data_IF_798695595564
#
_entry.id   IF_798695595564
#
_cell.length_a   1.000
_cell.length_b   1.000
_cell.length_c   1.000
_cell.angle_alpha   90.00
_cell.angle_beta   90.00
_cell.angle_gamma   90.00
#
_symmetry.space_group_name_H-M   'P 1'
#
loop_
_entity.id
_entity.type
_entity.pdbx_description
1 polymer ?
#
# COMPACT_ATOMS: atom_id res chain seq x y z
N UNK A 1 37.40 35.16 51.25
CA UNK A 1 38.63 34.54 50.17
C UNK A 1 38.00 35.86 49.43
N UNK A 2 38.58 36.97 48.74
CA UNK A 2 38.75 37.41 47.88
C UNK A 2 39.82 37.46 46.25
N UNK A 3 39.44 37.48 45.53
CA UNK A 3 40.21 37.43 43.89
C UNK A 3 40.62 38.56 43.45
N UNK A 4 42.12 38.03 43.16
CA UNK A 4 43.16 38.99 43.43
C UNK A 4 42.93 39.37 41.72
N UNK A 5 43.44 40.73 41.25
CA UNK A 5 43.21 41.53 39.83
C UNK A 5 43.63 40.26 38.42
N UNK A 6 44.75 39.60 39.08
CA UNK A 6 45.55 38.87 38.41
C UNK A 6 44.95 37.63 37.77
N UNK A 7 44.13 36.72 38.74
CA UNK A 7 42.83 35.82 38.68
C UNK A 7 41.82 35.91 37.62
N UNK A 8 41.40 37.57 37.87
CA UNK A 8 39.97 38.39 37.05
C UNK A 8 40.91 38.15 35.52
N UNK A 9 41.28 38.53 35.66
CA UNK A 9 42.28 38.37 34.23
C UNK A 9 42.12 37.25 33.32
N UNK A 10 43.15 35.70 34.54
CA UNK A 10 43.10 35.00 33.80
C UNK A 10 41.92 34.18 33.24
N UNK A 11 40.94 34.56 34.35
CA UNK A 11 39.63 34.23 34.35
C UNK A 11 38.78 34.27 32.61
N UNK A 12 38.99 35.69 32.67
CA UNK A 12 38.86 35.88 31.00
C UNK A 12 39.18 35.77 29.99
N UNK A 13 40.85 35.73 30.15
CA UNK A 13 41.43 35.12 28.91
C UNK A 13 40.61 33.61 29.22
N UNK A 14 40.86 32.65 29.79
CA UNK A 14 40.01 31.32 29.55
C UNK A 14 38.85 31.42 28.99
N UNK A 15 37.86 32.14 29.65
CA UNK A 15 36.32 32.38 28.99
C UNK A 15 36.79 33.15 27.74
N UNK A 16 37.59 32.90 27.10
CA UNK A 16 37.43 33.50 26.03
C UNK A 16 38.33 33.29 24.63
N UNK A 17 38.97 32.24 25.10
CA UNK A 17 39.35 30.65 24.47
C UNK A 17 38.50 29.41 24.17
N UNK A 18 37.54 30.15 22.85
CA UNK A 18 36.66 28.87 22.65
C UNK A 18 37.66 28.40 21.13
N UNK A 19 37.57 27.47 21.03
CA UNK A 19 38.45 26.64 20.03
C UNK A 19 37.31 27.12 18.58
N UNK A 20 38.06 27.00 17.52
CA UNK A 20 37.80 27.47 16.07
C UNK A 20 36.30 26.84 16.24
N UNK A 21 35.23 26.96 15.98
CA UNK A 21 33.73 26.05 16.01
C UNK A 21 34.20 25.40 14.83
N UNK A 22 33.41 24.04 14.50
CA UNK A 22 33.87 23.18 13.64
C UNK A 22 32.69 23.57 12.91
N UNK A 23 33.52 24.02 10.99
CA UNK A 23 32.50 24.03 10.32
C UNK A 23 30.74 23.81 10.10
N UNK A 24 30.12 24.55 10.23
CA UNK A 24 28.49 24.10 10.44
C UNK A 24 28.20 22.87 8.89
N UNK A 25 27.85 21.57 9.17
CA UNK A 25 28.14 20.80 8.18
C UNK A 25 27.23 21.82 6.95
N UNK A 26 27.70 21.62 5.65
CA UNK A 26 26.95 22.42 4.74
C UNK A 26 25.61 21.71 4.50
N UNK A 27 24.41 23.04 5.31
CA UNK A 27 23.21 22.37 4.80
C UNK A 27 22.88 22.52 3.36
N UNK A 28 22.52 21.00 3.13
CA UNK A 28 22.53 20.53 1.46
C UNK A 28 21.68 21.51 1.09
N UNK A 29 22.03 22.97 0.14
CA UNK A 29 21.05 24.07 -0.33
C UNK A 29 19.74 23.00 -0.85
N UNK A 30 19.27 23.15 -0.17
CA UNK A 30 17.66 22.83 -0.84
C UNK A 30 17.54 23.98 -2.39
N UNK A 31 18.51 23.18 -3.22
CA UNK A 31 18.55 23.62 -4.41
C UNK A 31 16.68 23.94 -4.47
N UNK A 32 16.20 24.65 -4.67
CA UNK A 32 15.30 25.16 -5.76
C UNK A 32 15.88 24.64 -7.25
N UNK A 33 15.77 23.06 -7.42
CA UNK A 33 16.36 22.48 -8.66
C UNK A 33 15.20 22.77 -9.61
N UNK A 34 15.66 23.31 -10.42
CA UNK A 34 15.14 22.81 -11.93
C UNK A 34 14.40 21.23 -11.42
N UNK A 35 12.99 21.38 -12.16
CA UNK A 35 12.69 19.31 -11.43
C UNK A 35 13.89 18.09 -12.35
N UNK A 36 14.97 18.50 -12.05
CA UNK A 36 15.30 17.92 -11.11
C UNK A 36 14.72 15.94 -11.46
N UNK A 37 15.42 15.78 -12.34
CA UNK A 37 15.09 14.01 -12.82
C UNK A 37 15.24 13.27 -11.80
N UNK A 38 13.45 13.38 -11.14
CA UNK A 38 13.51 11.88 -10.07
C UNK A 38 13.45 11.07 -10.54
N UNK A 39 14.65 10.43 -9.37
CA UNK A 39 14.95 8.85 -9.59
C UNK A 39 13.89 8.12 -10.22
N UNK A 40 13.60 7.07 -11.23
CA UNK A 40 12.87 6.24 -11.61
C UNK A 40 12.17 5.73 -10.67
N UNK A 41 12.73 5.25 -9.65
CA UNK A 41 12.44 4.43 -8.42
C UNK A 41 11.35 5.86 -7.59
N UNK A 42 11.65 7.44 -7.28
CA UNK A 42 10.26 8.05 -7.21
C UNK A 42 9.45 8.44 -7.82
N UNK A 43 9.42 8.30 -9.37
CA UNK A 43 8.32 8.26 -10.34
C UNK A 43 7.58 6.94 -10.69
N UNK A 44 7.90 5.22 -10.13
CA UNK A 44 7.51 4.58 -11.13
C UNK A 44 6.15 4.45 -10.14
N UNK A 45 5.09 3.92 -10.46
CA UNK A 45 3.65 3.37 -10.09
C UNK A 45 3.52 1.99 -10.14
N UNK A 46 3.85 1.20 -10.92
CA UNK A 46 4.11 -0.27 -11.36
C UNK A 46 4.86 -0.98 -10.17
N UNK A 47 4.05 -1.76 -9.08
CA UNK A 47 4.82 -2.23 -8.03
C UNK A 47 6.01 -2.78 -8.82
N UNK A 48 6.10 -3.74 -9.63
CA UNK A 48 7.01 -4.77 -10.14
C UNK A 48 7.86 -4.07 -10.72
N UNK A 49 7.86 -2.69 -11.60
CA UNK A 49 8.76 -2.31 -12.22
C UNK A 49 9.46 -1.44 -11.11
N UNK A 50 8.61 -0.90 -10.21
CA UNK A 50 9.55 -0.19 -8.48
C UNK A 50 10.63 -0.74 -8.23
N UNK A 51 10.32 -2.49 -7.77
CA UNK A 51 11.11 -3.25 -7.22
C UNK A 51 12.35 -3.67 -7.85
N UNK A 52 12.01 -4.02 -9.23
CA UNK A 52 12.99 -3.68 -10.45
C UNK A 52 13.96 -2.68 -10.13
N UNK A 53 13.72 -1.28 -9.98
CA UNK A 53 14.70 0.00 -10.29
C UNK A 53 14.97 -0.15 -8.77
N UNK A 54 14.51 -0.17 -7.77
CA UNK A 54 14.93 -0.85 -6.42
C UNK A 54 16.60 -1.47 -6.33
N UNK A 55 15.76 -2.77 -7.13
CA UNK A 55 17.19 -3.62 -6.62
C UNK A 55 18.68 -3.49 -7.89
N UNK A 56 18.25 -2.61 -8.94
CA UNK A 56 19.38 -1.94 -9.72
C UNK A 56 19.85 -0.80 -9.03
N UNK A 57 18.80 -0.38 -8.20
CA UNK A 57 19.73 1.31 -7.31
C UNK A 57 20.19 0.78 -6.37
N UNK A 58 19.97 -0.33 -5.71
CA UNK A 58 20.75 -0.81 -4.25
C UNK A 58 21.99 -2.01 -4.63
N UNK A 59 23.00 -2.07 -5.01
CA UNK A 59 24.04 -2.73 -4.64
C UNK A 59 24.49 -3.68 -3.78
N UNK A 60 24.26 -2.79 -2.74
CA UNK A 60 24.93 -3.32 -1.47
C UNK A 60 23.03 -3.85 -0.70
N UNK A 61 22.07 -4.56 -1.27
CA UNK A 61 21.09 -5.05 -1.16
C UNK A 61 19.93 -3.94 -0.06
N UNK A 62 20.60 -2.66 0.45
CA UNK A 62 20.03 -1.91 1.39
C UNK A 62 19.09 -1.23 0.90
N UNK A 63 18.00 -1.20 1.48
CA UNK A 63 16.43 -0.33 1.02
C UNK A 63 16.12 0.91 1.98
N UNK A 64 16.33 2.30 1.60
CA UNK A 64 15.62 2.84 2.46
C UNK A 64 13.84 2.71 2.94
N UNK A 65 13.88 3.04 4.28
CA UNK A 65 12.05 2.73 4.40
C UNK A 65 10.85 2.80 4.08
N UNK A 66 11.64 3.96 3.81
CA UNK A 66 10.00 5.14 2.84
C UNK A 66 10.02 4.19 1.61
N UNK A 67 11.10 3.63 0.58
CA UNK A 67 10.68 3.19 -0.69
C UNK A 67 10.19 1.94 0.00
N UNK A 68 10.44 1.18 0.88
CA UNK A 68 9.23 -0.38 1.26
C UNK A 68 8.07 0.15 1.26
N UNK A 69 7.69 0.96 1.99
CA UNK A 69 6.35 1.40 2.75
C UNK A 69 5.78 1.95 1.12
N UNK A 70 6.55 2.56 0.58
CA UNK A 70 5.89 2.68 -0.82
C UNK A 70 5.93 1.53 -1.63
N UNK A 71 6.20 0.63 -1.88
CA UNK A 71 6.53 -0.50 -2.35
C UNK A 71 5.20 -1.04 -2.11
N UNK A 72 4.92 -1.36 -0.62
CA UNK A 72 3.41 -2.22 0.24
C UNK A 72 2.63 -0.97 -0.29
N UNK A 73 2.77 0.18 -0.10
CA UNK A 73 1.50 0.93 -0.73
C UNK A 73 0.86 0.55 -2.14
N UNK A 74 1.96 0.84 -3.52
CA UNK A 74 1.50 0.46 -4.73
C UNK A 74 1.18 -0.99 -4.83
N UNK A 75 1.02 -1.84 -4.36
CA UNK A 75 0.66 -3.04 -4.23
C UNK A 75 -0.74 -3.15 -3.34
N UNK A 76 -0.61 -2.31 -2.58
CA UNK A 76 -2.55 -3.12 -2.35
C UNK A 76 -3.24 -1.81 -3.60
N UNK A 77 -2.57 -1.00 -3.47
CA UNK A 77 -3.50 -0.05 -4.44
C UNK A 77 -3.65 -1.31 -5.85
N UNK A 78 -3.28 -1.65 -6.30
CA UNK A 78 -2.96 -2.74 -7.04
C UNK A 78 -4.11 -3.82 -6.51
N UNK A 79 -4.13 -3.78 -6.04
CA UNK A 79 -4.86 -5.14 -5.62
C UNK A 79 -6.17 -4.79 -5.17
N UNK A 80 -6.52 -3.27 -4.78
CA UNK A 80 -7.83 -2.92 -4.65
C UNK A 80 -8.38 -2.78 -5.59
N UNK A 81 -7.75 -2.29 -7.47
CA UNK A 81 -7.92 -2.06 -8.09
C UNK A 81 -8.59 -2.71 -8.92
N UNK A 82 -7.95 -4.39 -8.78
CA UNK A 82 -8.11 -5.78 -9.41
C UNK A 82 -9.84 -6.35 -8.13
N UNK A 83 -9.49 -6.00 -7.39
CA UNK A 83 -10.75 -6.60 -6.53
C UNK A 83 -11.72 -5.62 -6.53
N UNK A 84 -12.16 -4.73 -7.08
CA UNK A 84 -13.15 -3.21 -7.59
C UNK A 84 -13.40 -3.87 -8.80
N UNK A 85 -12.43 -4.18 -10.01
CA UNK A 85 -12.37 -4.48 -10.74
C UNK A 85 -13.35 -5.98 -11.46
N UNK A 86 -13.20 -6.69 -10.31
CA UNK A 86 -13.91 -8.05 -10.50
C UNK A 86 -15.07 -7.60 -9.85
N UNK A 87 -15.31 -7.09 -8.93
CA UNK A 87 -16.74 -6.56 -8.07
C UNK A 87 -17.65 -5.80 -9.58
N UNK A 88 -16.86 -5.39 -10.00
CA UNK A 88 -17.70 -4.44 -11.41
C UNK A 88 -18.48 -5.25 -12.70
N UNK A 89 -17.44 -6.48 -12.60
CA UNK A 89 -17.29 -7.69 -13.31
C UNK A 89 -18.65 -8.65 -13.29
N UNK A 90 -18.50 -8.89 -12.29
CA UNK A 90 -19.85 -9.70 -11.05
C UNK A 90 -21.56 -9.03 -11.15
N UNK A 91 -21.42 -7.97 -10.94
CA UNK A 91 -22.56 -6.97 -11.07
C UNK A 91 -22.86 -6.58 -12.70
N UNK A 92 -22.03 -6.57 -13.42
CA UNK A 92 -22.62 -6.48 -14.94
C UNK A 92 -23.18 -7.63 -15.68
N UNK A 93 -22.59 -9.00 -15.22
CA UNK A 93 -22.76 -9.99 -15.49
C UNK A 93 -24.66 -10.51 -14.47
N UNK A 94 -25.12 -9.57 -13.55
CA UNK A 94 -25.98 -9.38 -12.53
C UNK A 94 -27.02 -8.53 -13.27
N UNK A 95 -26.34 -7.66 -14.24
CA UNK A 95 -27.35 -6.56 -14.86
C UNK A 95 -28.32 -7.11 -15.93
N UNK A 96 -27.50 -7.94 -16.91
CA UNK A 96 -27.79 -9.11 -17.80
C UNK A 96 -28.78 -9.60 -17.54
N UNK A 97 -29.08 -10.27 -16.90
CA UNK A 97 -30.25 -11.83 -16.24
C UNK A 97 -31.40 -10.67 -15.57
N UNK A 98 -31.14 -9.05 -15.14
CA UNK A 98 -32.30 -8.55 -15.01
C UNK A 98 -32.70 -7.22 -16.11
N UNK A 99 -32.97 -7.45 -17.70
CA UNK A 99 -33.40 -7.02 -18.40
C UNK A 99 -35.56 -7.24 -18.29
N UNK A 100 -35.60 -5.80 -17.86
CA UNK A 100 -37.39 -5.79 -17.22
C UNK A 100 -37.35 -6.67 -19.09
N UNK A 101 -38.84 -7.73 -18.77
CA UNK A 101 -39.84 -8.06 -19.52
C UNK A 101 -40.88 -6.83 -19.04
N UNK A 102 -41.13 -6.34 -20.09
CA UNK A 102 -42.15 -4.65 -20.27
C UNK A 102 -43.83 -5.66 -20.17
N UNK A 103 -44.15 -5.43 -18.43
CA UNK A 103 -45.43 -6.15 -18.39
C UNK A 103 -45.51 -7.90 -18.55
N UNK A 104 -45.78 -7.91 -16.88
CA UNK A 104 -47.12 -9.12 -16.71
C UNK A 104 -46.76 -8.95 -15.15
N UNK A 105 -48.16 -8.18 -14.32
CA UNK A 105 -48.41 -8.58 -13.16
C UNK A 105 -48.45 -9.90 -12.43
N UNK A 106 -47.80 -9.80 -11.41
CA UNK A 106 -47.95 -11.07 -10.51
C UNK A 106 -48.40 -10.46 -8.69
N UNK A 107 -49.49 -10.82 -8.53
CA UNK A 107 -49.46 -10.77 -7.19
C UNK A 107 -49.31 -12.53 -7.12
N UNK A 108 -48.60 -12.42 -5.43
CA UNK A 108 -48.98 -13.88 -4.36
C UNK A 108 -47.65 -14.22 -3.94
N UNK A 109 -48.22 -14.19 -2.60
CA UNK A 109 -47.67 -14.76 -1.35
C UNK A 109 -46.42 -14.57 -1.08
N UNK A 110 -46.38 -14.51 0.67
CA UNK A 110 -44.64 -14.68 1.35
C UNK A 110 -44.21 -16.00 0.76
N UNK A 111 -42.99 -15.70 0.65
CA UNK A 111 -41.72 -17.34 -0.14
C UNK A 111 -41.38 -17.48 1.08
N UNK A 112 -41.91 -18.99 1.36
CA UNK A 112 -41.14 -19.75 2.50
C UNK A 112 -39.87 -19.98 1.86
N UNK A 113 -38.68 -20.23 2.37
CA UNK A 113 -37.39 -20.42 1.77
C UNK A 113 -37.31 -22.25 1.26
N UNK A 114 -37.85 -22.43 0.38
CA UNK A 114 -37.72 -23.43 -0.20
C UNK A 114 -35.76 -23.64 -0.62
N UNK A 115 -35.53 -24.83 -0.31
CA UNK A 115 -33.77 -25.28 -0.30
C UNK A 115 -33.97 -25.47 -2.36
N UNK A 116 -33.30 -24.39 -2.62
CA UNK A 116 -32.92 -24.16 -4.47
C UNK A 116 -32.35 -25.38 -5.03
N UNK A 117 -33.17 -26.39 -5.59
CA UNK A 117 -33.05 -27.21 -5.69
C UNK A 117 -32.43 -27.70 -7.44
N UNK A 118 -32.21 -26.35 -7.59
CA UNK A 118 -31.30 -25.77 -9.04
C UNK A 118 -30.08 -25.99 -8.88
N UNK A 119 -29.56 -26.83 -8.09
CA UNK A 119 -27.46 -26.86 -8.08
C UNK A 119 -27.09 -27.27 -9.45
N UNK A 120 -27.01 -26.11 -10.58
CA UNK A 120 -26.70 -27.02 -12.05
C UNK A 120 -25.30 -27.74 -11.39
N UNK A 121 -25.48 -29.01 -12.50
CA UNK A 121 -24.05 -29.81 -11.94
C UNK A 121 -23.30 -29.40 -12.48
N UNK A 122 -21.93 -28.95 -12.08
CA UNK A 122 -20.30 -28.07 -12.34
C UNK A 122 -19.96 -28.54 -14.09
N UNK A 123 -20.41 -28.14 -15.34
CA UNK A 123 -19.65 -28.51 -16.28
C UNK A 123 -18.31 -28.99 -17.05
N UNK A 124 -17.23 -28.67 -15.93
CA UNK A 124 -16.00 -28.99 -16.21
C UNK A 124 -15.28 -29.54 -14.87
N UNK A 125 -14.21 -30.06 -14.96
CA UNK A 125 -13.41 -30.22 -13.88
C UNK A 125 -12.88 -28.77 -12.69
N UNK A 126 -12.62 -27.57 -13.94
CA UNK A 126 -11.97 -26.51 -13.57
C UNK A 126 -13.48 -25.82 -12.51
N UNK A 127 -14.70 -25.72 -13.04
CA UNK A 127 -15.79 -25.23 -12.10
C UNK A 127 -15.95 -26.64 -10.87
N UNK A 128 -15.68 -28.02 -10.78
CA UNK A 128 -15.50 -28.71 -9.59
C UNK A 128 -14.89 -28.32 -8.84
N UNK A 129 -13.33 -28.00 -9.19
CA UNK A 129 -12.26 -27.58 -7.92
C UNK A 129 -12.53 -26.44 -7.80
N UNK A 130 -13.08 -25.03 -8.42
CA UNK A 130 -13.53 -23.98 -7.50
C UNK A 130 -14.79 -24.17 -6.94
N UNK A 131 -15.41 -25.15 -6.60
CA UNK A 131 -16.60 -25.05 -5.83
C UNK A 131 -15.98 -25.87 -4.14
N UNK A 132 -15.01 -26.56 -4.87
CA UNK A 132 -14.30 -27.35 -3.95
C UNK A 132 -13.47 -26.35 -3.14
N UNK A 133 -12.78 -25.32 -3.25
CA UNK A 133 -11.67 -24.49 -2.73
C UNK A 133 -13.04 -23.23 -2.08
N UNK A 134 -13.98 -22.85 -2.77
CA UNK A 134 -14.81 -22.03 -2.66
C UNK A 134 -15.56 -22.59 -1.02
N UNK A 135 -15.89 -23.60 -1.05
CA UNK A 135 -16.05 -24.75 0.45
C UNK A 135 -15.05 -24.73 1.42
N UNK A 136 -14.07 -24.47 0.84
CA UNK A 136 -12.98 -24.71 1.88
C UNK A 136 -12.93 -23.12 2.98
N UNK A 137 -12.46 -22.25 1.97
CA UNK A 137 -13.08 -20.87 2.67
C UNK A 137 -13.75 -20.83 3.07
N UNK A 138 -15.07 -21.36 2.58
CA UNK A 138 -16.11 -21.08 3.93
C UNK A 138 -16.03 -21.52 5.01
N UNK A 139 -15.41 -22.70 5.54
CA UNK A 139 -15.01 -23.31 6.67
C UNK A 139 -13.85 -22.97 7.02
N UNK A 140 -12.24 -22.38 6.75
CA UNK A 140 -11.66 -22.08 7.46
C UNK A 140 -11.67 -20.62 7.56
N UNK A 141 -12.72 -19.63 7.51
CA UNK A 141 -13.39 -18.28 7.75
C UNK A 141 -14.11 -18.32 9.23
N UNK A 142 -14.56 -19.74 9.67
CA UNK A 142 -15.30 -19.98 10.62
C UNK A 142 -14.54 -21.03 12.30
N UNK A 143 -13.08 -20.60 11.71
CA UNK A 143 -12.42 -21.16 13.05
C UNK A 143 -11.32 -20.22 13.30
N UNK A 144 -11.51 -18.86 13.07
CA UNK A 144 -10.81 -17.75 13.91
C UNK A 144 -12.02 -17.21 14.87
N UNK A 145 -12.15 -18.06 16.31
CA UNK A 145 -12.48 -17.49 17.37
C UNK A 145 -11.77 -18.19 18.43
#
# INVERSE_FOLDING_TARGET
>A
MSFDARSLERLQELGRSLPKPLPKPERHKETKGTPGKRHRVETETDPQALFGELMKASEDGTVPPHLMDRLRQAESDQERKRQAAQREQLQALQSQTNRPTDGLKAQGKPQELRPNQQRRRPANSEEQDLYVAFQQLLLEGDEED
#
